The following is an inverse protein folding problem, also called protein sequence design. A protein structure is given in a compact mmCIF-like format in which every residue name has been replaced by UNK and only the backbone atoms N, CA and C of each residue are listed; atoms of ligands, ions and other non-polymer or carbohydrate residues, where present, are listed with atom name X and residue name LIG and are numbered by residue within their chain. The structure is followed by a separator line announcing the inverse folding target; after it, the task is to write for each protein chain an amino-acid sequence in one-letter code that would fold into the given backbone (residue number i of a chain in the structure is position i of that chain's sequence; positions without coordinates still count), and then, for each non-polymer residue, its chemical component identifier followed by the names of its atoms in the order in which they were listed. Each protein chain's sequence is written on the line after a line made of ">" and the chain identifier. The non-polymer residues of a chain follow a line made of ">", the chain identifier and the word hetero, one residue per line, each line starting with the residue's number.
data_IF_071239820002
#
_entry.id   IF_071239820002
#
_cell.length_a   1.000
_cell.length_b   1.000
_cell.length_c   1.000
_cell.angle_alpha   90.00
_cell.angle_beta   90.00
_cell.angle_gamma   90.00
#
_symmetry.space_group_name_H-M   'P 1'
#
loop_
_entity.id
_entity.type
_entity.pdbx_description
1 polymer ?
#
# COMPACT_ATOMS: atom_id res chain seq x y z
N UNK A 1 -9.72 -6.69 19.04
CA UNK A 1 -9.95 -5.88 17.96
C UNK A 1 -10.78 -4.49 18.45
N UNK A 2 -10.50 -3.35 18.22
CA UNK A 2 -11.24 -2.37 18.91
C UNK A 2 -11.50 -1.23 18.11
N UNK A 3 -13.07 -1.28 18.09
CA UNK A 3 -13.61 -0.09 17.59
C UNK A 3 -14.75 0.73 18.52
N UNK A 4 -14.88 1.69 18.34
CA UNK A 4 -15.28 2.76 19.12
C UNK A 4 -16.08 3.60 18.33
N UNK A 5 -17.36 3.97 19.31
CA UNK A 5 -17.82 5.27 18.94
C UNK A 5 -17.31 6.31 18.42
N UNK A 6 -16.59 7.14 19.82
CA UNK A 6 -15.63 8.55 19.89
C UNK A 6 -16.62 8.99 20.85
N UNK A 7 -18.06 8.55 21.32
CA UNK A 7 -18.67 8.77 22.08
C UNK A 7 -18.17 8.61 23.79
N UNK A 8 -17.49 9.75 24.66
CA UNK A 8 -17.60 9.04 25.91
C UNK A 8 -18.85 9.16 26.79
N UNK A 9 -19.79 7.98 27.20
CA UNK A 9 -20.88 7.96 27.87
C UNK A 9 -20.62 8.54 29.77
N UNK A 10 -21.53 9.32 30.21
CA UNK A 10 -21.66 9.54 31.18
C UNK A 10 -21.62 8.10 32.23
N UNK A 11 -21.79 7.86 33.20
CA UNK A 11 -21.38 6.64 33.82
C UNK A 11 -20.63 7.02 35.51
N UNK A 12 -20.29 5.73 36.04
CA UNK A 12 -19.50 5.72 37.21
C UNK A 12 -18.23 5.94 36.84
N UNK A 13 -17.26 6.33 37.84
CA UNK A 13 -15.83 6.71 36.85
C UNK A 13 -15.22 5.36 36.96
N UNK A 14 -15.98 4.20 36.85
CA UNK A 14 -15.13 2.98 36.79
C UNK A 14 -15.41 2.96 35.14
N UNK A 15 -17.06 3.22 34.67
CA UNK A 15 -17.22 3.07 33.42
C UNK A 15 -16.76 4.17 32.48
N UNK A 16 -16.42 5.09 32.70
CA UNK A 16 -15.98 6.18 32.34
C UNK A 16 -14.83 6.20 31.92
N UNK A 17 -13.90 5.44 32.90
CA UNK A 17 -12.56 4.93 32.33
C UNK A 17 -12.39 3.62 31.62
N UNK A 18 -13.07 3.00 31.66
CA UNK A 18 -13.21 1.88 30.91
C UNK A 18 -13.53 1.93 29.58
N UNK A 19 -14.93 3.02 29.27
CA UNK A 19 -14.71 3.85 27.66
C UNK A 19 -13.65 4.21 27.57
N UNK A 20 -12.62 5.59 28.18
CA UNK A 20 -11.98 6.11 27.57
C UNK A 20 -10.36 5.26 27.15
N UNK A 21 -10.26 3.67 28.01
CA UNK A 21 -9.53 2.95 27.31
C UNK A 21 -9.75 2.27 26.11
N UNK A 22 -11.29 1.77 25.89
CA UNK A 22 -11.64 1.61 24.73
C UNK A 22 -11.55 2.45 23.47
N UNK A 23 -11.44 3.70 23.66
CA UNK A 23 -11.16 4.58 22.71
C UNK A 23 -9.93 4.80 22.16
N UNK A 24 -8.97 4.77 23.09
CA UNK A 24 -7.66 4.58 23.28
C UNK A 24 -7.07 2.96 22.36
N UNK A 25 -8.03 2.35 22.42
CA UNK A 25 -7.36 0.74 22.30
C UNK A 25 -7.70 0.74 20.80
N UNK A 26 -9.08 1.56 20.49
CA UNK A 26 -9.61 2.15 19.28
C UNK A 26 -8.57 2.94 18.03
N UNK A 27 -8.15 3.60 18.68
CA UNK A 27 -7.20 4.82 18.17
C UNK A 27 -5.79 3.97 17.85
N UNK A 28 -5.17 3.16 18.96
CA UNK A 28 -3.99 2.41 18.50
C UNK A 28 -3.66 1.29 17.57
N UNK A 29 -4.88 0.47 17.40
CA UNK A 29 -5.53 -0.20 17.03
C UNK A 29 -5.54 0.06 15.22
N UNK A 30 -5.95 1.63 14.68
CA UNK A 30 -6.61 2.06 13.61
C UNK A 30 -7.82 1.42 13.63
N UNK A 31 -8.74 1.71 14.31
CA UNK A 31 -10.35 0.73 14.66
C UNK A 31 -10.13 -0.27 13.91
N UNK A 32 -9.53 -1.25 13.88
CA UNK A 32 -9.42 -2.85 13.65
C UNK A 32 -10.94 -3.63 13.79
N UNK A 33 -11.26 -3.93 12.70
CA UNK A 33 -12.51 -4.35 12.72
C UNK A 33 -12.63 -5.71 11.57
N UNK A 34 -13.92 -6.37 11.97
CA UNK A 34 -14.03 -7.13 10.31
C UNK A 34 -15.22 -6.22 9.88
N UNK A 35 -15.03 -5.82 8.37
CA UNK A 35 -16.06 -5.18 8.02
C UNK A 35 -16.30 -3.30 8.06
N UNK A 36 -17.00 -2.80 7.76
CA UNK A 36 -17.43 -0.78 8.02
C UNK A 36 -17.26 -0.63 9.29
N UNK A 37 -16.36 0.47 9.86
CA UNK A 37 -16.94 0.98 10.77
C UNK A 37 -18.34 1.36 10.92
N UNK A 38 -18.91 1.35 12.28
CA UNK A 38 -20.12 2.00 12.74
C UNK A 38 -20.40 3.38 12.76
N UNK A 39 -18.92 4.41 13.03
CA UNK A 39 -18.79 5.10 13.22
C UNK A 39 -17.46 5.81 12.10
N UNK A 40 -17.89 6.38 11.30
CA UNK A 40 -16.70 7.00 9.86
C UNK A 40 -16.66 8.65 10.14
N UNK A 41 -15.18 8.80 10.14
CA UNK A 41 -14.79 10.18 10.16
C UNK A 41 -13.85 10.20 8.60
N UNK A 42 -14.23 11.31 7.64
CA UNK A 42 -12.85 11.80 6.59
C UNK A 42 -11.84 11.64 7.09
N UNK A 43 -10.53 10.95 5.59
CA UNK A 43 -9.72 10.23 6.32
C UNK A 43 -9.38 9.46 7.57
N UNK A 44 -10.22 8.73 7.94
CA UNK A 44 -10.13 7.80 9.20
C UNK A 44 -9.55 6.77 8.51
N UNK A 45 -8.27 6.26 9.51
CA UNK A 45 -7.95 4.84 8.91
C UNK A 45 -8.78 3.90 9.91
N UNK A 46 -8.50 2.95 9.09
CA UNK A 46 -9.47 1.74 9.23
C UNK A 46 -8.68 0.20 9.06
N UNK A 47 -8.28 -1.16 9.70
CA UNK A 47 -7.49 -1.85 9.42
C UNK A 47 -9.02 -2.89 9.57
N UNK A 48 -9.22 -3.16 8.31
CA UNK A 48 -10.44 -4.01 8.21
C UNK A 48 -10.12 -5.84 8.00
N UNK A 49 -10.14 -6.38 9.24
CA UNK A 49 -9.77 -7.40 9.65
C UNK A 49 -10.64 -9.16 8.67
N UNK A 50 -11.37 -8.51 7.94
CA UNK A 50 -11.84 -9.42 6.96
C UNK A 50 -11.65 -9.66 6.47
N UNK A 51 -11.06 -8.91 5.29
CA UNK A 51 -10.04 -8.73 4.08
C UNK A 51 -8.30 -9.06 4.28
N UNK A 52 -8.06 -8.15 5.61
CA UNK A 52 -6.78 -8.20 6.24
C UNK A 52 -6.15 -6.94 5.22
N UNK A 53 -6.83 -5.91 5.10
CA UNK A 53 -6.20 -4.46 4.56
C UNK A 53 -6.57 -3.48 5.53
N UNK A 54 -5.29 -2.65 5.12
CA UNK A 54 -5.14 -1.14 5.78
C UNK A 54 -5.87 -0.37 4.57
N UNK A 55 -6.82 0.27 5.08
CA UNK A 55 -7.75 1.17 4.14
C UNK A 55 -7.98 2.82 5.06
N UNK A 56 -7.96 3.74 4.07
CA UNK A 56 -8.87 5.17 5.29
C UNK A 56 -9.56 5.27 4.44
N UNK A 57 -10.38 6.45 5.23
CA UNK A 57 -11.75 7.15 4.12
C UNK A 57 -11.29 7.68 3.82
N UNK A 58 -12.65 8.05 2.26
CA UNK A 58 -11.92 8.66 1.19
C UNK A 58 -12.87 10.56 2.25
N UNK A 59 -12.67 11.51 1.11
CA UNK A 59 -12.64 12.93 1.34
C UNK A 59 -14.28 13.06 1.93
N UNK A 60 -15.30 12.33 0.93
CA UNK A 60 -16.78 12.54 0.39
C UNK A 60 -17.37 11.56 2.12
N UNK A 61 -16.34 10.90 3.00
CA UNK A 61 -16.99 10.14 3.76
C UNK A 61 -18.13 9.15 3.58
N UNK A 62 -17.97 8.12 2.42
CA UNK A 62 -18.82 7.89 1.76
C UNK A 62 -18.36 6.16 0.90
N UNK A 63 -17.32 6.32 1.27
CA UNK A 63 -16.61 4.78 0.96
C UNK A 63 -14.66 4.96 1.89
N UNK A 64 -14.42 3.79 1.57
CA UNK A 64 -12.50 3.61 1.19
C UNK A 64 -11.84 3.53 0.62
N UNK A 65 -10.81 3.65 0.62
CA UNK A 65 -9.56 3.89 -0.34
C UNK A 65 -8.59 2.54 0.77
N UNK A 66 -8.36 2.00 -0.41
CA UNK A 66 -7.69 0.57 0.34
C UNK A 66 -6.66 0.91 -0.23
N UNK A 67 -5.20 1.03 0.98
CA UNK A 67 -3.85 1.26 1.10
C UNK A 67 -3.04 0.13 0.59
N UNK A 68 -3.58 -0.89 1.23
CA UNK A 68 -2.87 -2.66 0.92
C UNK A 68 -2.78 -3.61 1.88
N UNK A 69 -2.07 -4.63 1.64
CA UNK A 69 -2.61 -5.80 2.72
C UNK A 69 -1.46 -5.77 4.22
N UNK A 70 -2.24 -5.79 5.18
CA UNK A 70 -1.11 -5.25 6.47
C UNK A 70 -0.43 -6.63 6.38
N UNK A 71 -0.69 -7.81 6.04
CA UNK A 71 0.30 -9.07 6.29
C UNK A 71 1.13 -9.45 5.05
N UNK A 72 1.36 -8.34 4.18
CA UNK A 72 2.49 -8.08 3.27
C UNK A 72 3.47 -6.89 3.80
N UNK A 73 4.95 -7.21 2.82
CA UNK A 73 6.08 -6.55 2.99
C UNK A 73 5.52 -5.19 2.09
N UNK A 74 6.00 -4.10 2.31
CA UNK A 74 5.12 -3.18 1.58
C UNK A 74 3.87 -2.66 1.45
N UNK A 75 3.07 -3.26 1.78
CA UNK A 75 1.36 -3.14 1.60
C UNK A 75 1.50 -4.07 0.51
N UNK A 76 1.98 -4.95 0.23
CA UNK A 76 2.27 -5.23 -1.97
C UNK A 76 2.14 -4.39 -2.47
N UNK A 77 2.87 -3.34 -2.07
CA UNK A 77 3.33 -2.06 -3.48
C UNK A 77 4.83 -2.65 -3.63
N UNK A 78 4.97 -2.61 -4.93
CA UNK A 78 6.87 -2.58 -5.33
C UNK A 78 7.46 -1.37 -4.87
N UNK A 79 8.61 -1.67 -4.81
CA UNK A 79 9.50 -0.57 -3.63
C UNK A 79 9.70 0.27 -5.01
N UNK A 80 10.56 1.53 -4.98
CA UNK A 80 10.75 2.59 -5.87
C UNK A 80 12.43 2.04 -6.36
N UNK A 81 13.12 1.73 -5.44
CA UNK A 81 14.26 1.27 -6.33
C UNK A 81 14.68 -0.68 -5.80
N UNK A 82 14.98 -0.75 -7.16
CA UNK A 82 15.02 -2.55 -7.07
C UNK A 82 13.49 -3.66 -6.78
N UNK A 83 12.57 -3.37 -7.11
CA UNK A 83 11.59 -4.24 -7.32
C UNK A 83 11.82 -5.66 -7.69
N UNK A 84 11.93 -6.88 -7.30
CA UNK A 84 11.95 -8.04 -7.38
C UNK A 84 10.06 -8.54 -8.17
N UNK A 85 10.32 -9.17 -9.36
CA UNK A 85 8.52 -9.54 -9.43
C UNK A 85 9.75 -10.80 -9.49
N UNK A 86 8.60 -12.38 -9.14
CA UNK A 86 8.69 -13.71 -9.19
C UNK A 86 8.12 -14.01 -10.17
N UNK A 87 6.80 -13.51 -10.42
CA UNK A 87 5.84 -13.86 -11.63
C UNK A 87 6.14 -13.02 -12.48
N UNK A 88 4.92 -13.28 -13.54
CA UNK A 88 5.02 -12.49 -15.01
C UNK A 88 4.51 -11.21 -14.82
N UNK A 89 5.47 -10.06 -15.79
CA UNK A 89 4.60 -8.44 -15.69
C UNK A 89 4.23 -8.46 -16.91
N UNK A 90 2.85 -8.00 -16.31
CA UNK A 90 1.78 -8.06 -17.94
C UNK A 90 1.65 -6.66 -17.98
N UNK A 91 2.10 -5.91 -18.62
CA UNK A 91 1.83 -4.30 -18.96
C UNK A 91 0.67 -4.31 -19.95
N UNK A 92 -0.53 -4.16 -19.87
CA UNK A 92 -1.83 -4.45 -20.18
C UNK A 92 -2.19 -2.50 -20.47
N UNK A 93 -1.22 -2.39 -21.63
CA UNK A 93 -1.24 -0.73 -21.95
C UNK A 93 -0.87 -0.63 -23.78
N UNK A 94 -1.65 0.01 -24.16
CA UNK A 94 -1.66 0.45 -25.61
C UNK A 94 -0.73 1.69 -26.21
N UNK A 95 0.30 1.98 -25.18
CA UNK A 95 1.51 2.77 -25.65
C UNK A 95 2.82 1.73 -25.06
N UNK A 96 4.16 2.68 -25.17
CA UNK A 96 5.53 1.52 -25.42
C UNK A 96 5.57 1.64 -24.12
N UNK A 97 6.50 0.29 -23.60
CA UNK A 97 7.26 0.50 -22.22
C UNK A 97 8.36 0.88 -22.52
N UNK A 98 8.65 2.07 -21.88
CA UNK A 98 10.37 2.52 -21.91
C UNK A 98 11.28 2.08 -21.05
N UNK A 99 12.18 0.83 -21.55
CA UNK A 99 13.00 0.26 -21.21
C UNK A 99 14.51 1.12 -20.60
N UNK A 100 15.24 1.11 -19.74
CA UNK A 100 16.46 1.54 -19.47
C UNK A 100 17.31 2.23 -20.70
N UNK A 101 17.47 3.44 -21.39
CA UNK A 101 18.20 4.26 -22.12
C UNK A 101 19.89 4.66 -21.94
N UNK A 102 20.68 4.54 -22.63
CA UNK A 102 22.18 5.09 -22.44
C UNK A 102 22.98 4.74 -23.33
N UNK A 103 24.05 5.73 -23.57
CA UNK A 103 25.28 5.57 -24.25
C UNK A 103 25.83 4.10 -24.37
N UNK A 104 27.16 3.99 -25.51
CA UNK A 104 27.76 2.62 -25.43
C UNK A 104 28.49 2.81 -23.99
N UNK A 105 29.03 4.09 -24.12
CA UNK A 105 29.92 3.78 -22.88
C UNK A 105 29.26 3.93 -21.49
N UNK A 106 28.19 3.90 -21.56
CA UNK A 106 27.39 3.31 -20.42
C UNK A 106 26.89 1.88 -20.15
N UNK A 107 27.30 1.58 -21.00
CA UNK A 107 27.14 -0.30 -20.52
C UNK A 107 27.36 -0.68 -19.14
N UNK A 108 26.54 -1.60 -18.55
CA UNK A 108 26.90 -2.51 -17.28
C UNK A 108 28.25 -3.32 -17.76
N UNK A 109 29.14 -2.52 -16.60
CA UNK A 109 30.71 -3.41 -16.90
C UNK A 109 30.36 -4.76 -16.63
N UNK A 110 29.82 -5.16 -16.17
CA UNK A 110 29.06 -6.90 -15.90
C UNK A 110 27.25 -7.22 -15.75
N UNK A 111 27.07 -7.02 -17.18
CA UNK A 111 25.75 -7.18 -17.23
C UNK A 111 25.28 -8.92 -17.16
N UNK A 112 24.07 -8.71 -16.63
CA UNK A 112 23.27 -10.28 -16.56
C UNK A 112 23.08 -11.05 -17.74
N UNK A 113 22.72 -11.68 -18.23
CA UNK A 113 21.93 -12.62 -19.03
C UNK A 113 20.14 -12.00 -19.34
N UNK A 114 20.56 -12.21 -20.20
CA UNK A 114 18.60 -11.43 -20.49
C UNK A 114 18.13 -9.90 -19.83
N UNK A 115 19.46 -8.78 -19.47
CA UNK A 115 18.95 -7.78 -19.19
C UNK A 115 18.77 -6.98 -21.10
N UNK A 116 17.84 -5.88 -20.70
CA UNK A 116 17.30 -5.22 -21.98
C UNK A 116 17.67 -3.97 -21.72
N UNK A 117 18.11 -3.54 -22.75
CA UNK A 117 18.53 -1.90 -22.93
C UNK A 117 18.51 -1.10 -24.15
N UNK A 118 18.11 0.09 -24.54
CA UNK A 118 18.45 0.86 -25.97
C UNK A 118 19.74 1.62 -25.37
N UNK A 119 20.13 1.18 -26.24
CA UNK A 119 21.47 2.15 -26.53
C UNK A 119 21.38 3.12 -27.75
N UNK A 120 21.43 4.33 -26.74
CA UNK A 120 20.86 5.72 -28.18
C UNK A 120 22.35 5.89 -28.63
N UNK A 121 23.62 5.75 -28.67
CA UNK A 121 24.66 5.59 -29.73
C UNK A 121 24.44 4.95 -30.80
N UNK A 122 23.77 3.99 -30.98
CA UNK A 122 23.58 2.85 -31.88
C UNK A 122 22.32 2.88 -32.52
N UNK A 123 21.08 3.60 -31.41
CA UNK A 123 19.96 3.80 -32.15
C UNK A 123 18.92 2.53 -31.72
N UNK A 124 19.12 1.70 -31.30
CA UNK A 124 18.89 -0.38 -31.24
C UNK A 124 19.02 -0.43 -29.78
N UNK A 125 17.96 -1.49 -29.44
CA UNK A 125 17.91 -2.46 -28.41
C UNK A 125 19.09 -2.97 -28.15
N UNK A 126 19.40 -3.23 -27.32
CA UNK A 126 20.39 -4.65 -26.64
C UNK A 126 19.92 -5.49 -25.91
N UNK A 127 20.37 -6.86 -25.86
CA UNK A 127 19.98 -7.70 -25.29
C UNK A 127 21.33 -8.75 -24.83
N UNK A 128 21.78 -8.95 -23.53
CA UNK A 128 23.17 -9.51 -22.91
C UNK A 128 22.27 -11.19 -22.61
N UNK A 129 23.45 -11.79 -23.67
CA UNK A 129 23.54 -13.25 -23.20
C UNK A 129 24.45 -13.80 -22.36
#
# INVERSE_FOLDING_TARGET
>A
MAQHDFVIDNGTGSAVRADINNVLQAIASNNSNSGALTTNFAYQWHVDTSDGNLKIRNASNNGYVTVGPVGTTNFGLAPLTGATFTGSVVHNYTGALRIPVGTTAQRPGSPATGELRFNSTLGSAEIYN
#
